data_IF_527137586751
#
_entry.id   IF_527137586751
#
_cell.length_a   1.000
_cell.length_b   1.000
_cell.length_c   1.000
_cell.angle_alpha   90.00
_cell.angle_beta   90.00
_cell.angle_gamma   90.00
#
_symmetry.space_group_name_H-M   'P 1'
#
loop_
_entity.id
_entity.type
_entity.pdbx_description
1 polymer ?
#
# COMPACT_ATOMS: atom_id res chain seq x y z
N UNK A 1 38.58 -7.29 -5.23
CA UNK A 1 37.79 -6.42 -5.03
C UNK A 1 38.06 -5.44 -6.22
N UNK A 2 39.35 -5.82 -7.15
CA UNK A 2 39.71 -4.99 -8.49
C UNK A 2 38.96 -5.79 -8.98
N UNK A 3 38.59 -7.12 -8.98
CA UNK A 3 37.35 -8.26 -9.97
C UNK A 3 36.11 -7.50 -9.55
N UNK A 4 35.58 -6.83 -8.56
CA UNK A 4 34.04 -6.31 -8.30
C UNK A 4 34.06 -4.71 -9.12
N UNK A 5 35.39 -4.26 -9.24
CA UNK A 5 34.82 -3.37 -9.96
C UNK A 5 34.97 -3.72 -11.72
N UNK A 6 35.68 -4.68 -12.51
CA UNK A 6 35.57 -4.91 -13.81
C UNK A 6 34.61 -5.61 -14.22
N UNK A 7 33.82 -6.36 -13.09
CA UNK A 7 32.73 -6.69 -13.68
C UNK A 7 31.53 -6.05 -13.94
N UNK A 8 31.47 -5.29 -12.92
CA UNK A 8 30.43 -4.14 -12.70
C UNK A 8 30.40 -2.69 -14.12
N UNK A 9 31.32 -2.84 -15.42
CA UNK A 9 31.28 -1.91 -16.22
C UNK A 9 30.09 -0.85 -16.54
N UNK A 10 30.27 0.18 -15.46
CA UNK A 10 29.76 1.34 -15.18
C UNK A 10 29.71 2.23 -16.23
N UNK A 11 27.95 1.84 -17.06
CA UNK A 11 27.89 2.67 -18.37
C UNK A 11 27.62 4.16 -17.89
N UNK A 12 28.28 5.15 -18.72
CA UNK A 12 28.36 6.33 -18.52
C UNK A 12 27.21 7.67 -18.32
N UNK A 13 26.08 6.87 -18.71
CA UNK A 13 24.86 7.95 -19.06
C UNK A 13 23.55 7.38 -17.97
N UNK A 14 23.79 8.49 -16.93
CA UNK A 14 22.93 8.66 -16.30
C UNK A 14 23.73 9.46 -15.10
N UNK A 15 23.74 10.65 -15.34
CA UNK A 15 24.52 11.24 -14.31
C UNK A 15 23.74 12.65 -13.75
N UNK A 16 23.37 11.84 -12.11
CA UNK A 16 22.44 13.32 -11.24
C UNK A 16 23.65 13.85 -10.52
N UNK A 17 23.99 15.04 -10.34
CA UNK A 17 25.18 15.77 -9.55
C UNK A 17 25.17 15.31 -8.27
N UNK A 18 24.05 15.02 -7.63
CA UNK A 18 24.01 14.68 -5.74
C UNK A 18 25.17 13.23 -6.27
N UNK A 19 24.72 11.87 -6.82
CA UNK A 19 25.08 10.81 -7.46
C UNK A 19 26.80 11.05 -7.46
N UNK A 20 27.13 12.28 -8.30
CA UNK A 20 28.35 12.85 -8.78
C UNK A 20 29.15 12.80 -7.68
N UNK A 21 28.61 13.17 -7.03
CA UNK A 21 29.86 13.64 -5.68
C UNK A 21 30.05 12.91 -4.87
N UNK A 22 28.56 11.40 -4.41
CA UNK A 22 28.56 10.37 -4.01
C UNK A 22 29.64 9.03 -4.34
N UNK A 23 29.74 9.36 -5.64
CA UNK A 23 30.46 8.33 -6.53
C UNK A 23 32.19 8.62 -6.81
N UNK A 24 32.09 9.81 -6.66
CA UNK A 24 33.67 10.06 -6.52
C UNK A 24 34.50 9.59 -5.54
N UNK A 25 33.49 9.88 -4.00
CA UNK A 25 34.12 9.92 -3.18
C UNK A 25 34.92 8.34 -2.53
N UNK A 26 34.48 6.85 -3.38
CA UNK A 26 34.92 5.71 -3.70
C UNK A 26 35.32 5.24 -4.26
N UNK A 27 36.77 5.45 -5.09
CA UNK A 27 37.28 4.91 -5.92
C UNK A 27 38.42 3.08 -5.84
N UNK A 28 38.36 3.29 -4.28
CA UNK A 28 39.36 2.65 -3.82
C UNK A 28 39.18 1.92 -2.17
N UNK A 29 39.23 0.39 -2.27
CA UNK A 29 39.03 0.41 -0.95
C UNK A 29 40.48 1.13 0.28
N UNK A 30 40.69 1.46 0.28
CA UNK A 30 41.54 2.49 0.78
C UNK A 30 40.70 3.57 1.28
N UNK A 31 40.03 4.45 0.38
CA UNK A 31 38.83 5.64 0.58
C UNK A 31 37.65 5.00 1.32
N UNK A 32 37.51 3.79 1.64
CA UNK A 32 36.19 3.06 2.03
C UNK A 32 36.45 2.83 3.68
N UNK A 33 38.24 2.52 3.85
CA UNK A 33 38.90 2.34 4.95
C UNK A 33 38.96 3.56 5.96
N UNK A 34 39.17 4.78 5.63
CA UNK A 34 39.37 5.97 5.73
C UNK A 34 37.87 6.32 6.23
N UNK A 35 36.91 6.24 5.75
CA UNK A 35 35.01 6.15 5.73
C UNK A 35 34.18 5.70 6.85
N UNK A 36 35.57 5.14 7.41
CA UNK A 36 35.17 3.35 8.43
C UNK A 36 34.09 4.39 9.41
N UNK A 37 34.21 5.56 9.44
CA UNK A 37 32.94 5.84 10.88
C UNK A 37 31.82 6.30 10.43
N UNK A 38 31.64 6.52 8.98
CA UNK A 38 30.49 7.41 8.59
C UNK A 38 29.56 6.24 7.69
N UNK A 39 28.62 5.64 8.48
CA UNK A 39 27.49 5.34 8.63
C UNK A 39 26.86 5.29 6.85
N UNK A 40 26.30 6.77 6.45
CA UNK A 40 25.89 7.10 5.40
C UNK A 40 26.86 6.40 4.21
N UNK A 41 28.05 6.69 4.25
CA UNK A 41 28.98 5.88 3.12
C UNK A 41 28.54 4.75 3.14
N UNK A 42 28.87 4.00 3.92
CA UNK A 42 28.26 2.42 4.13
C UNK A 42 27.37 1.97 3.63
N UNK A 43 26.22 2.72 4.30
CA UNK A 43 24.61 2.41 3.59
C UNK A 43 24.33 3.19 2.49
N UNK A 44 25.07 3.12 1.34
CA UNK A 44 25.03 4.11 0.19
C UNK A 44 25.96 3.04 -0.84
N UNK A 45 26.63 2.08 -0.09
CA UNK A 45 27.71 1.03 -0.87
C UNK A 45 26.95 0.21 -0.83
N UNK A 46 25.82 -0.46 0.86
CA UNK A 46 25.36 -1.54 0.55
C UNK A 46 23.76 -1.32 -0.41
N UNK A 47 23.46 -0.34 -0.63
CA UNK A 47 22.14 -0.14 -1.26
C UNK A 47 22.65 -0.47 -2.70
N UNK A 48 23.97 0.32 -3.07
CA UNK A 48 24.21 0.12 -4.58
C UNK A 48 24.66 -1.10 -4.95
N UNK A 49 25.42 -2.21 -4.01
CA UNK A 49 25.35 -3.53 -4.35
C UNK A 49 24.43 -4.57 -4.82
N UNK A 50 23.20 -3.94 -3.64
CA UNK A 50 22.15 -4.62 -3.95
C UNK A 50 21.35 -3.93 -4.91
N UNK A 51 21.43 -2.83 -5.06
CA UNK A 51 20.21 -2.11 -6.97
C UNK A 51 21.42 -3.15 -7.88
N UNK A 52 22.50 -3.34 -8.39
CA UNK A 52 23.36 -4.40 -9.27
C UNK A 52 23.17 -5.36 -9.01
N UNK A 53 22.96 -6.33 -7.95
CA UNK A 53 22.25 -7.66 -8.04
C UNK A 53 21.52 -7.48 -8.77
N UNK A 54 20.31 -7.01 -8.16
CA UNK A 54 19.10 -7.20 -8.10
C UNK A 54 18.54 -6.71 -9.95
N UNK A 55 19.25 -5.86 -10.83
CA UNK A 55 19.34 -5.32 -12.12
C UNK A 55 20.30 -6.39 -12.81
N UNK A 56 21.24 -6.82 -12.51
CA UNK A 56 21.60 -8.30 -13.37
C UNK A 56 20.73 -9.16 -13.16
N UNK A 57 20.54 -9.36 -12.29
CA UNK A 57 19.70 -11.10 -11.93
C UNK A 57 18.31 -10.64 -12.88
N UNK A 58 17.85 -9.79 -13.19
CA UNK A 58 16.50 -9.54 -13.45
C UNK A 58 16.84 -9.87 -15.03
N UNK A 59 17.94 -8.89 -15.63
CA UNK A 59 18.09 -9.41 -17.30
C UNK A 59 18.65 -10.69 -17.55
N UNK A 60 19.60 -10.89 -16.64
CA UNK A 60 19.76 -12.59 -17.00
C UNK A 60 18.71 -13.45 -16.75
N UNK A 61 17.95 -13.47 -15.80
CA UNK A 61 16.76 -14.21 -16.15
C UNK A 61 15.54 -13.98 -17.06
N UNK A 62 15.00 -12.23 -17.41
CA UNK A 62 14.66 -11.94 -18.95
C UNK A 62 14.84 -12.96 -20.04
N UNK A 63 16.61 -13.08 -19.85
CA UNK A 63 16.99 -13.91 -21.00
C UNK A 63 17.19 -15.52 -20.69
N UNK A 64 16.42 -16.03 -19.43
CA UNK A 64 16.48 -17.47 -18.94
C UNK A 64 18.07 -18.19 -18.62
N UNK A 65 18.81 -17.55 -18.58
CA UNK A 65 20.45 -17.71 -17.75
C UNK A 65 20.19 -17.78 -16.64
N UNK A 66 19.78 -18.83 -16.09
CA UNK A 66 19.36 -18.92 -14.59
C UNK A 66 21.04 -19.40 -14.04
N UNK A 67 22.28 -20.15 -14.79
CA UNK A 67 23.14 -20.46 -14.17
C UNK A 67 24.00 -18.90 -13.77
N UNK A 68 23.80 -17.67 -15.21
CA UNK A 68 24.70 -17.05 -15.03
C UNK A 68 24.32 -15.83 -13.46
N UNK A 69 23.05 -15.92 -13.81
CA UNK A 69 22.10 -15.33 -12.57
C UNK A 69 22.48 -15.72 -11.12
N UNK A 70 22.50 -17.15 -11.00
CA UNK A 70 23.10 -18.00 -9.45
C UNK A 70 24.59 -17.23 -9.09
N UNK A 71 25.27 -17.29 -10.71
CA UNK A 71 26.80 -16.89 -9.93
C UNK A 71 27.08 -15.22 -9.77
N UNK A 72 25.99 -14.63 -10.00
CA UNK A 72 25.23 -12.70 -9.31
C UNK A 72 25.08 -13.18 -8.16
N UNK A 73 23.92 -13.67 -7.82
CA UNK A 73 23.69 -13.85 -6.56
C UNK A 73 24.96 -14.28 -5.64
N UNK A 74 25.65 -15.60 -5.86
CA UNK A 74 26.82 -15.72 -5.04
C UNK A 74 27.74 -14.77 -4.66
N UNK A 75 27.98 -14.40 -5.62
CA UNK A 75 29.01 -12.85 -5.89
C UNK A 75 28.63 -11.86 -5.13
N UNK A 76 27.71 -11.49 -4.67
CA UNK A 76 26.79 -11.07 -4.05
C UNK A 76 26.59 -11.21 -2.51
N UNK A 77 26.44 -12.27 -2.39
CA UNK A 77 26.33 -12.84 -0.97
C UNK A 77 27.64 -12.86 -0.18
N UNK A 78 28.88 -13.50 -1.15
CA UNK A 78 30.31 -13.49 -0.78
C UNK A 78 30.53 -12.03 -0.67
N UNK A 79 30.21 -10.68 -1.14
CA UNK A 79 30.75 -9.89 -1.18
C UNK A 79 29.63 -8.97 0.05
N UNK A 80 28.64 -9.54 0.62
CA UNK A 80 27.90 -8.54 1.77
C UNK A 80 28.29 -9.44 3.00
N UNK A 81 28.63 -10.75 2.75
CA UNK A 81 29.46 -11.21 3.96
C UNK A 81 30.66 -11.07 4.19
N UNK A 82 31.65 -10.51 3.43
CA UNK A 82 32.61 -9.89 3.72
C UNK A 82 32.43 -7.91 4.67
N UNK A 83 31.60 -7.59 3.76
CA UNK A 83 31.53 -6.34 3.96
C UNK A 83 30.38 -6.50 6.30
N UNK A 84 29.72 -7.96 5.89
CA UNK A 84 29.32 -7.90 7.38
C UNK A 84 30.36 -8.76 8.29
N UNK A 85 31.41 -8.96 7.97
CA UNK A 85 32.68 -9.57 8.86
C UNK A 85 33.49 -8.28 9.22
N UNK A 86 33.37 -6.82 8.33
CA UNK A 86 34.50 -5.82 8.70
C UNK A 86 33.45 -4.78 9.50
N UNK A 87 31.87 -4.77 9.07
CA UNK A 87 31.05 -4.11 9.87
C UNK A 87 29.65 -4.74 10.07
N UNK A 88 30.16 -5.09 11.64
CA UNK A 88 28.76 -5.95 12.07
C UNK A 88 27.18 -5.35 12.66
N UNK A 89 28.11 -4.03 12.77
CA UNK A 89 26.87 -2.94 13.47
C UNK A 89 25.76 -2.18 12.42
N UNK A 90 26.33 -2.47 10.91
CA UNK A 90 25.70 -2.13 9.83
C UNK A 90 24.33 -3.12 9.43
N UNK A 91 23.26 -2.48 9.04
CA UNK A 91 22.33 -3.59 8.62
C UNK A 91 22.85 -4.37 7.55
N UNK A 92 23.56 -4.92 7.64
CA UNK A 92 24.10 -5.88 6.27
C UNK A 92 23.28 -7.49 6.31
N UNK A 93 23.40 -7.44 8.19
CA UNK A 93 22.33 -9.35 7.79
C UNK A 93 20.69 -9.17 7.42
N UNK A 94 20.32 -8.31 8.16
CA UNK A 94 18.86 -8.02 7.16
C UNK A 94 18.93 -7.68 5.53
N UNK A 95 20.01 -7.10 4.89
CA UNK A 95 19.88 -7.07 3.74
C UNK A 95 20.59 -8.32 2.76
N UNK A 96 21.53 -9.72 3.77
CA UNK A 96 21.79 -10.44 3.41
C UNK A 96 20.78 -11.44 3.61
N UNK A 97 20.02 -11.06 3.96
CA UNK A 97 18.48 -11.95 4.41
C UNK A 97 17.35 -11.70 3.43
N UNK A 98 17.55 -10.83 3.22
CA UNK A 98 16.05 -10.15 1.93
C UNK A 98 17.23 -10.65 0.68
N UNK A 99 18.53 -10.89 0.53
CA UNK A 99 19.07 -11.82 -0.87
C UNK A 99 19.11 -12.81 -0.86
N UNK A 100 19.07 -13.27 0.41
CA UNK A 100 18.66 -15.12 -0.12
C UNK A 100 17.15 -15.29 -0.18
N UNK A 101 16.56 -14.23 0.39
CA UNK A 101 14.92 -14.48 -0.04
C UNK A 101 14.64 -14.18 -1.51
N UNK A 102 15.14 -13.10 -2.09
CA UNK A 102 15.13 -12.91 -3.33
C UNK A 102 15.74 -14.20 -4.11
N UNK A 103 16.83 -14.64 -3.99
CA UNK A 103 17.53 -16.27 -4.81
C UNK A 103 16.75 -17.20 -4.81
N UNK A 104 15.74 -17.40 -4.08
CA UNK A 104 14.87 -18.49 -3.07
C UNK A 104 13.58 -18.41 -4.20
N UNK A 105 13.17 -16.64 -3.89
CA UNK A 105 12.56 -16.45 -5.09
C UNK A 105 12.63 -16.94 -6.58
N UNK A 106 13.85 -15.88 -7.16
CA UNK A 106 14.40 -16.30 -8.65
C UNK A 106 14.40 -17.83 -8.99
N UNK A 107 14.55 -18.85 -7.76
CA UNK A 107 15.04 -20.25 -8.26
C UNK A 107 13.93 -20.91 -7.98
N UNK A 108 12.88 -20.58 -7.18
CA UNK A 108 11.20 -21.42 -6.95
C UNK A 108 10.64 -21.89 -8.64
N UNK A 109 10.84 -21.40 -9.30
CA UNK A 109 10.51 -21.27 -10.89
C UNK A 109 8.26 -21.26 -10.62
N UNK A 110 7.86 -20.81 -9.26
CA UNK A 110 6.33 -20.88 -8.75
C UNK A 110 5.97 -19.40 -9.19
N UNK A 111 7.10 -18.22 -9.54
CA UNK A 111 6.58 -16.82 -8.66
C UNK A 111 6.41 -16.41 -10.52
N UNK A 112 5.88 -15.43 -11.24
CA UNK A 112 6.29 -14.79 -12.30
C UNK A 112 7.92 -13.64 -12.29
N UNK A 113 7.68 -13.65 -13.34
CA UNK A 113 8.87 -12.75 -13.76
C UNK A 113 8.57 -11.16 -13.28
N UNK A 114 7.14 -10.76 -13.71
CA UNK A 114 6.76 -9.33 -13.47
C UNK A 114 6.15 -9.11 -11.98
N UNK A 115 6.09 -10.22 -11.01
CA UNK A 115 5.80 -9.98 -9.76
C UNK A 115 7.28 -9.66 -9.05
N UNK A 116 7.87 -10.65 -9.16
CA UNK A 116 9.46 -10.28 -8.81
C UNK A 116 10.01 -8.94 -9.48
N UNK A 117 9.83 -8.59 -9.88
CA UNK A 117 10.12 -6.98 -10.88
C UNK A 117 9.36 -5.79 -9.49
N UNK A 118 8.26 -6.48 -9.72
CA UNK A 118 7.13 -5.25 -9.29
C UNK A 118 7.81 -5.47 -7.33
N UNK A 119 8.28 -6.76 -6.64
CA UNK A 119 8.50 -6.40 -5.20
C UNK A 119 9.74 -5.58 -4.97
N UNK A 120 10.88 -5.48 -5.83
CA UNK A 120 11.50 -4.64 -6.10
C UNK A 120 11.57 -3.47 -6.99
N UNK A 121 10.38 -2.87 -7.42
CA UNK A 121 10.19 -1.48 -7.89
C UNK A 121 9.88 -0.79 -6.42
N UNK A 122 9.23 -1.63 -5.49
CA UNK A 122 8.89 -1.19 -4.27
C UNK A 122 10.05 -1.00 -3.09
N UNK A 123 10.80 -1.82 -3.12
CA UNK A 123 11.45 -1.38 -2.37
C UNK A 123 12.46 -0.88 -3.16
N UNK A 124 13.00 -0.35 -4.04
CA UNK A 124 13.40 0.80 -4.87
C UNK A 124 13.64 2.26 -4.41
N UNK A 125 12.10 1.76 -4.80
CA UNK A 125 11.28 3.21 -3.98
C UNK A 125 11.42 3.91 -2.55
N UNK A 126 11.56 2.74 -2.04
CA UNK A 126 12.09 2.77 -0.27
C UNK A 126 13.50 3.51 0.38
N UNK A 127 14.73 2.90 -0.59
CA UNK A 127 15.60 2.82 -0.64
C UNK A 127 16.71 4.27 -1.21
N UNK A 128 15.88 5.03 -2.12
CA UNK A 128 16.23 6.03 -2.67
C UNK A 128 16.58 7.33 -1.95
N UNK A 129 15.44 7.27 -1.00
CA UNK A 129 15.33 8.59 -0.25
C UNK A 129 14.68 9.79 -0.66
N UNK A 130 14.03 9.64 -2.06
CA UNK A 130 13.33 10.57 -2.55
C UNK A 130 12.19 11.14 -1.28
N UNK A 131 12.59 12.06 -0.65
CA UNK A 131 11.79 12.71 0.85
C UNK A 131 10.75 13.74 -0.50
N UNK A 132 9.57 12.89 -0.61
CA UNK A 132 8.79 14.04 -0.70
C UNK A 132 8.08 14.46 0.80
N UNK A 133 8.64 15.86 1.06
CA UNK A 133 8.41 16.71 2.48
C UNK A 133 7.33 16.70 3.33
N UNK A 134 7.16 15.22 4.09
CA UNK A 134 6.40 16.03 4.82
C UNK A 134 4.58 15.38 4.94
N UNK A 135 4.58 14.52 6.34
CA UNK A 135 3.40 13.91 6.33
C UNK A 135 2.85 12.59 6.02
N UNK A 136 3.67 11.82 5.33
CA UNK A 136 2.96 10.36 4.82
C UNK A 136 3.57 9.21 6.31
N UNK A 137 2.94 9.20 7.00
CA UNK A 137 3.71 8.03 7.85
C UNK A 137 2.71 6.57 7.26
N UNK A 138 3.51 5.57 7.29
CA UNK A 138 3.54 4.58 6.87
C UNK A 138 2.17 3.74 5.65
N UNK A 139 1.80 4.98 4.95
CA UNK A 139 0.77 4.91 4.28
C UNK A 139 0.68 2.98 2.82
N UNK A 140 -0.02 2.42 3.00
CA UNK A 140 -0.41 1.33 1.81
C UNK A 140 0.61 0.07 2.44
N UNK A 141 1.14 -0.24 3.25
CA UNK A 141 1.87 -1.26 4.07
C UNK A 141 0.88 -2.80 4.13
N UNK A 142 -0.40 -2.21 4.69
CA UNK A 142 -1.65 -3.15 4.70
C UNK A 142 -1.97 -3.58 3.48
N UNK A 143 -2.42 -2.97 2.79
CA UNK A 143 -2.77 -3.24 1.35
C UNK A 143 -1.76 -4.09 0.45
N UNK A 144 -0.56 -3.37 0.57
CA UNK A 144 0.54 -4.25 -0.30
C UNK A 144 0.74 -6.12 0.34
N UNK A 145 0.60 -5.82 1.86
CA UNK A 145 0.30 -7.25 2.43
C UNK A 145 -0.66 -7.82 1.78
N UNK A 146 -1.72 -7.70 1.68
CA UNK A 146 -3.42 -7.96 1.17
C UNK A 146 -3.22 -8.44 0.16
N UNK A 147 -2.44 -7.47 -1.14
CA UNK A 147 -2.03 -8.10 -2.35
C UNK A 147 -1.83 -9.35 -2.38
N UNK A 148 -0.44 -9.39 -1.35
CA UNK A 148 0.81 -10.57 -1.40
C UNK A 148 0.01 -12.12 -1.12
N UNK A 149 -1.43 -11.69 0.20
CA UNK A 149 -1.54 -12.92 0.57
C UNK A 149 -2.74 -13.22 -0.64
N UNK A 150 -3.54 -12.58 -0.96
CA UNK A 150 -4.69 -12.95 -1.56
C UNK A 150 -3.91 -13.80 -3.06
N UNK A 151 -2.75 -13.12 -3.62
CA UNK A 151 -2.04 -13.65 -4.85
C UNK A 151 -1.70 -15.12 -4.20
N UNK A 152 -1.03 -15.13 -3.15
CA UNK A 152 -0.90 -16.18 -2.02
C UNK A 152 -1.71 -17.44 -2.24
N UNK A 153 -2.83 -17.21 -2.06
CA UNK A 153 -3.96 -17.44 -2.07
C UNK A 153 -4.57 -18.13 -3.69
N UNK A 154 -4.26 -18.10 -4.32
CA UNK A 154 -4.28 -18.13 -6.10
C UNK A 154 -5.50 -17.31 -6.57
N UNK A 155 -5.37 -16.13 -5.83
CA UNK A 155 -6.43 -15.20 -6.73
C UNK A 155 -5.62 -14.20 -7.83
N UNK A 156 -6.40 -13.93 -8.94
CA UNK A 156 -5.57 -12.97 -9.99
C UNK A 156 -5.93 -11.69 -9.61
N UNK A 157 -4.75 -10.69 -8.71
CA UNK A 157 -4.97 -9.83 -7.81
C UNK A 157 -3.99 -8.39 -8.81
N UNK A 158 -5.06 -7.68 -9.78
CA UNK A 158 -4.11 -6.73 -10.89
C UNK A 158 -4.49 -5.36 -9.87
N UNK A 159 -3.75 -3.62 -10.16
CA UNK A 159 -3.58 -2.68 -9.57
C UNK A 159 -4.78 -2.51 -10.83
N UNK A 160 -5.59 -1.32 -10.22
CA UNK A 160 -6.38 -0.19 -11.05
C UNK A 160 -6.94 -0.37 -12.54
N UNK A 161 -7.52 -1.54 -12.69
CA UNK A 161 -8.52 -2.26 -13.98
C UNK A 161 -10.24 -2.07 -13.84
N UNK A 162 -10.23 -1.64 -12.81
CA UNK A 162 -12.06 -1.91 -12.58
C UNK A 162 -12.38 -0.31 -12.71
N UNK A 163 -13.16 -0.05 -13.21
CA UNK A 163 -14.19 1.33 -13.40
C UNK A 163 -14.65 1.60 -11.52
N UNK A 164 -15.06 2.82 -11.54
CA UNK A 164 -15.32 3.22 -10.70
C UNK A 164 -16.77 4.50 -10.75
N UNK A 165 -17.67 4.15 -9.75
CA UNK A 165 -18.54 5.29 -10.35
C UNK A 165 -18.10 6.96 -10.51
N UNK A 166 -18.53 7.63 -11.53
CA UNK A 166 -18.42 8.59 -12.57
C UNK A 166 -19.56 9.83 -12.16
N UNK A 167 -19.24 10.93 -11.88
CA UNK A 167 -20.76 12.14 -11.54
C UNK A 167 -21.96 12.06 -12.43
N UNK A 168 -21.19 11.79 -13.67
CA UNK A 168 -22.24 11.73 -14.72
C UNK A 168 -23.21 10.31 -14.67
N UNK A 169 -22.59 8.99 -14.14
CA UNK A 169 -23.35 7.83 -13.96
C UNK A 169 -23.80 7.84 -12.58
N UNK A 170 -23.81 8.62 -11.42
CA UNK A 170 -24.58 8.66 -10.57
C UNK A 170 -25.64 9.58 -10.74
N UNK A 171 -25.42 10.78 -11.16
CA UNK A 171 -26.29 12.15 -11.28
C UNK A 171 -27.65 11.89 -12.66
N UNK A 172 -27.03 10.52 -13.21
CA UNK A 172 -28.19 9.71 -14.19
C UNK A 172 -28.90 8.83 -13.93
N UNK A 173 -28.48 8.11 -12.61
CA UNK A 173 -28.99 7.24 -12.06
C UNK A 173 -29.91 7.46 -11.22
N UNK A 174 -31.11 6.58 -10.77
CA UNK A 174 -32.29 6.62 -10.10
C UNK A 174 -32.10 6.76 -8.59
N UNK A 175 -30.63 6.76 -8.18
CA UNK A 175 -30.28 6.98 -6.98
C UNK A 175 -29.56 8.49 -6.80
N UNK A 176 -29.80 9.47 -7.43
CA UNK A 176 -28.91 10.76 -7.64
C UNK A 176 -29.38 11.43 -5.92
N UNK A 177 -30.95 11.04 -5.88
CA UNK A 177 -31.61 11.94 -4.79
C UNK A 177 -30.69 11.50 -3.18
N UNK A 178 -31.04 10.51 -2.84
CA UNK A 178 -30.48 9.43 -2.02
C UNK A 178 -28.77 10.30 -1.88
N UNK A 179 -28.15 9.82 -2.99
CA UNK A 179 -26.48 10.86 -2.99
C UNK A 179 -26.67 11.89 -2.29
N UNK A 180 -27.69 12.77 -3.12
CA UNK A 180 -27.47 13.86 -2.36
C UNK A 180 -27.93 14.11 -1.29
N UNK A 181 -28.94 13.71 -0.54
CA UNK A 181 -29.55 14.02 0.67
C UNK A 181 -28.73 13.38 1.81
N UNK A 182 -27.62 11.85 1.59
CA UNK A 182 -26.57 11.54 2.15
C UNK A 182 -25.37 12.35 2.11
N UNK A 183 -25.21 13.22 1.24
CA UNK A 183 -24.34 14.26 0.95
C UNK A 183 -24.74 15.38 2.13
N UNK A 184 -25.97 15.84 1.73
CA UNK A 184 -26.40 16.69 3.01
C UNK A 184 -26.65 16.78 4.34
N UNK A 185 -26.52 15.25 4.78
CA UNK A 185 -26.82 14.59 5.70
C UNK A 185 -25.34 14.38 6.72
N UNK A 186 -24.42 14.92 6.03
CA UNK A 186 -23.00 15.22 6.06
C UNK A 186 -22.79 16.20 6.73
N UNK A 187 -23.44 17.10 6.52
CA UNK A 187 -23.35 18.21 6.52
C UNK A 187 -22.51 19.47 5.04
N UNK A 188 -22.96 18.91 3.95
CA UNK A 188 -22.96 18.99 2.48
C UNK A 188 -23.23 20.57 1.94
N UNK A 189 -22.55 21.99 1.97
CA UNK A 189 -23.05 23.21 1.67
C UNK A 189 -23.32 23.43 0.31
N UNK A 190 -23.02 22.85 -0.51
CA UNK A 190 -23.17 22.85 -2.05
C UNK A 190 -24.48 22.41 -3.25
N UNK A 191 -24.98 23.11 -3.30
CA UNK A 191 -25.99 23.06 -4.56
C UNK A 191 -25.95 21.55 -5.62
N UNK A 192 -24.59 20.74 -5.27
CA UNK A 192 -24.08 19.87 -6.37
C UNK A 192 -23.16 19.26 -5.60
N UNK A 193 -23.17 18.24 -5.11
CA UNK A 193 -22.06 17.26 -4.44
C UNK A 193 -20.91 17.30 -5.81
N UNK A 194 -19.67 17.60 -5.36
CA UNK A 194 -18.73 17.24 -5.90
C UNK A 194 -18.24 15.47 -5.79
N UNK A 195 -17.56 15.07 -6.78
CA UNK A 195 -17.58 13.78 -6.85
C UNK A 195 -15.90 13.35 -7.54
N UNK A 196 -14.97 13.61 -6.75
CA UNK A 196 -13.82 13.22 -7.06
C UNK A 196 -12.88 11.72 -5.98
N UNK A 197 -13.42 10.53 -6.62
CA UNK A 197 -13.43 9.29 -5.91
C UNK A 197 -11.96 9.24 -6.76
N UNK A 198 -11.29 8.18 -6.05
CA UNK A 198 -9.83 7.92 -6.50
C UNK A 198 -10.74 6.12 -6.83
N UNK A 199 -9.23 5.57 -7.58
CA UNK A 199 -9.64 3.87 -8.07
C UNK A 199 -9.85 3.12 -6.70
N UNK A 200 -10.17 2.27 -6.88
CA UNK A 200 -10.08 0.51 -5.89
C UNK A 200 -8.38 0.83 -5.76
N UNK A 201 -8.62 0.13 -4.43
CA UNK A 201 -7.27 -0.48 -3.56
C UNK A 201 -6.61 -1.40 -4.68
N UNK A 202 -7.64 -2.48 -4.77
CA UNK A 202 -7.03 -3.75 -5.57
C UNK A 202 -8.17 -3.88 -6.63
N UNK A 203 -7.91 -4.40 -7.50
CA UNK A 203 -8.79 -5.92 -8.03
C UNK A 203 -8.57 -7.43 -8.24
N UNK A 204 -9.38 -8.09 -7.77
CA UNK A 204 -8.99 -9.27 -7.10
C UNK A 204 -10.36 -10.18 -8.00
N UNK A 205 -9.59 -11.07 -8.89
CA UNK A 205 -10.81 -11.66 -9.81
C UNK A 205 -11.81 -11.19 -10.12
N UNK A 206 -11.68 -10.28 -11.23
CA UNK A 206 -13.17 -9.02 -11.55
C UNK A 206 -13.76 -8.22 -10.66
N UNK A 207 -13.30 -8.14 -9.15
CA UNK A 207 -13.84 -7.81 -7.93
C UNK A 207 -13.14 -6.65 -7.50
N UNK A 208 -14.14 -5.04 -7.30
CA UNK A 208 -12.94 -4.03 -6.83
C UNK A 208 -12.91 -4.41 -4.95
N UNK A 209 -12.16 -4.53 -4.81
CA UNK A 209 -11.48 -4.55 -3.31
C UNK A 209 -11.08 -3.02 -2.64
N UNK A 210 -11.87 -2.89 -1.83
CA UNK A 210 -10.96 -1.68 -0.84
C UNK A 210 -10.59 -2.37 0.58
N UNK A 211 -9.42 -1.91 1.12
CA UNK A 211 -8.82 -2.13 2.43
C UNK A 211 -9.34 -0.61 3.34
N UNK A 212 -10.47 -1.03 3.93
CA UNK A 212 -10.58 0.60 5.12
C UNK A 212 -9.84 -0.12 6.43
N UNK A 213 -9.18 0.93 6.67
CA UNK A 213 -8.00 1.54 7.69
C UNK A 213 -8.93 2.32 8.65
N UNK A 214 -8.03 2.18 9.66
CA UNK A 214 -8.55 3.06 10.98
C UNK A 214 -9.59 4.76 10.43
N UNK A 215 -9.08 5.31 9.81
CA UNK A 215 -9.94 6.23 8.75
C UNK A 215 -11.29 6.53 8.53
N UNK A 216 -11.81 5.25 8.50
CA UNK A 216 -13.15 4.60 7.70
C UNK A 216 -14.09 4.57 8.47
N UNK A 217 -13.85 4.45 9.88
CA UNK A 217 -14.19 4.00 11.04
C UNK A 217 -14.75 4.94 12.32
N UNK A 218 -15.60 6.33 11.92
CA UNK A 218 -16.19 7.43 13.04
C UNK A 218 -17.64 7.94 12.67
N UNK A 219 -18.17 8.71 13.18
CA UNK A 219 -19.50 8.94 13.36
C UNK A 219 -20.34 9.59 11.73
N UNK A 220 -19.44 10.38 11.10
CA UNK A 220 -19.53 10.20 9.30
C UNK A 220 -20.03 9.18 8.77
N UNK A 221 -18.88 8.02 9.37
CA UNK A 221 -19.32 6.78 8.01
C UNK A 221 -20.59 6.37 8.35
N UNK A 222 -21.09 6.24 9.72
CA UNK A 222 -22.29 6.29 10.57
C UNK A 222 -23.55 6.62 10.20
N UNK A 223 -23.28 8.28 9.56
CA UNK A 223 -24.35 8.76 8.86
C UNK A 223 -24.37 8.16 7.77
N UNK A 224 -23.58 7.58 7.19
CA UNK A 224 -23.78 7.34 5.67
C UNK A 224 -23.76 6.19 5.46
N UNK A 225 -23.84 5.60 6.19
CA UNK A 225 -24.20 3.60 6.51
C UNK A 225 -26.04 3.78 6.79
N UNK A 226 -26.71 5.16 7.01
CA UNK A 226 -28.16 4.88 7.45
C UNK A 226 -28.55 5.27 6.05
N UNK A 227 -27.97 5.52 5.16
CA UNK A 227 -28.59 5.22 3.97
C UNK A 227 -30.28 4.08 2.91
N UNK A 228 -31.21 4.17 3.30
CA UNK A 228 -31.86 2.61 2.56
C UNK A 228 -31.28 2.12 1.56
N UNK A 229 -30.16 2.70 0.43
CA UNK A 229 -29.91 1.98 -0.60
C UNK A 229 -29.16 0.94 -0.01
N UNK A 230 -28.00 0.54 1.85
CA UNK A 230 -27.30 -0.28 1.85
C UNK A 230 -28.29 -1.86 1.96
N UNK A 231 -29.65 -1.93 1.94
CA UNK A 231 -30.62 -2.93 1.81
C UNK A 231 -30.65 -3.37 0.35
N UNK A 232 -30.43 -2.69 -0.52
CA UNK A 232 -29.92 -3.08 -1.90
C UNK A 232 -28.66 -3.86 -2.02
N UNK A 233 -27.33 -3.92 -0.90
CA UNK A 233 -26.39 -4.31 -0.87
C UNK A 233 -26.01 -5.47 0.49
N UNK A 234 -26.82 -6.21 0.25
CA UNK A 234 -26.93 -7.49 1.79
C UNK A 234 -25.75 -8.13 1.78
N UNK A 235 -24.70 -8.21 0.94
CA UNK A 235 -23.29 -8.21 1.03
C UNK A 235 -22.35 -7.35 1.50
N UNK A 236 -22.72 -6.42 1.66
CA UNK A 236 -21.66 -5.11 2.33
C UNK A 236 -21.45 -5.61 4.35
N UNK A 237 -22.20 -6.10 4.87
CA UNK A 237 -22.37 -6.23 6.05
C UNK A 237 -22.35 -5.24 6.95
N UNK A 238 -23.91 -4.45 6.75
CA UNK A 238 -24.02 -3.27 7.42
C UNK A 238 -23.66 -2.99 8.92
N UNK A 239 -24.45 -4.10 9.11
CA UNK A 239 -23.85 -4.00 10.85
C UNK A 239 -22.76 -4.26 11.67
N UNK A 240 -21.84 -4.82 11.00
CA UNK A 240 -20.44 -4.97 11.33
C UNK A 240 -19.87 -3.64 11.32
N UNK A 241 -20.12 -2.65 10.04
CA UNK A 241 -19.77 -1.37 9.56
C UNK A 241 -20.18 -0.50 10.89
N UNK A 242 -21.51 -0.40 10.95
CA UNK A 242 -21.96 0.41 12.14
C UNK A 242 -21.34 0.39 13.49
N UNK A 243 -21.34 -1.21 13.74
CA UNK A 243 -20.34 -1.07 15.20
C UNK A 243 -19.39 -0.86 15.15
N UNK A 244 -18.31 -0.77 13.66
CA UNK A 244 -17.24 -1.06 13.83
C UNK A 244 -16.66 1.38 13.85
N UNK A 245 -18.01 1.72 13.67
CA UNK A 245 -18.09 3.52 13.29
C UNK A 245 -17.83 3.97 14.96
N UNK A 246 -18.58 3.12 15.76
CA UNK A 246 -19.24 3.39 16.80
C UNK A 246 -18.14 2.88 18.14
N UNK A 247 -17.41 1.69 17.89
CA UNK A 247 -16.35 1.09 18.79
C UNK A 247 -15.01 1.63 18.57
N UNK A 248 -14.67 1.87 17.37
CA UNK A 248 -13.14 2.52 16.56
C UNK A 248 -13.06 4.20 16.71
N UNK A 249 -14.09 4.47 16.92
CA UNK A 249 -14.22 6.20 16.63
C UNK A 249 -12.48 6.95 17.31
N UNK A 250 -11.93 5.87 18.24
CA UNK A 250 -11.10 6.65 19.15
C UNK A 250 -9.63 6.72 18.22
N UNK A 251 -9.85 5.53 17.62
CA UNK A 251 -9.19 4.89 17.02
C UNK A 251 -8.45 5.67 15.23
N UNK A 252 -9.62 6.07 15.32
CA UNK A 252 -9.92 7.09 13.59
C UNK A 252 -9.08 8.31 14.65
N UNK A 253 -9.58 8.94 15.50
CA UNK A 253 -9.07 10.23 15.65
C UNK A 253 -7.47 9.95 16.01
N UNK A 254 -7.18 8.95 16.62
CA UNK A 254 -5.25 8.86 16.72
C UNK A 254 -4.72 8.81 15.60
N UNK A 255 -5.32 8.24 14.37
CA UNK A 255 -4.90 8.22 12.85
C UNK A 255 -5.10 9.36 12.23
N UNK A 256 -5.92 9.95 12.34
CA UNK A 256 -5.84 11.51 11.79
C UNK A 256 -6.83 12.74 11.64
N UNK A 257 -6.58 12.39 13.29
CA UNK A 257 -6.88 13.46 13.84
C UNK A 257 -5.78 15.32 13.46
N UNK A 258 -4.89 15.10 12.51
CA UNK A 258 -4.38 16.49 12.46
C UNK A 258 -3.93 16.36 10.47
N UNK A 259 -3.26 18.07 10.70
CA UNK A 259 -3.25 17.72 9.37
C UNK A 259 -4.47 18.01 8.18
N UNK A 260 -3.67 17.51 6.95
CA UNK A 260 -4.35 17.03 5.68
C UNK A 260 -5.54 16.19 5.97
N UNK A 261 -5.10 14.87 6.85
CA UNK A 261 -6.25 13.98 7.43
C UNK A 261 -8.00 14.64 7.92
N UNK A 262 -7.38 16.12 8.42
CA UNK A 262 -8.98 16.40 9.17
C UNK A 262 -9.45 17.18 8.37
N UNK A 263 -8.50 18.33 7.47
CA UNK A 263 -9.36 19.01 7.16
C UNK A 263 -8.22 19.73 5.77
N UNK A 264 -8.79 20.26 4.34
CA UNK A 264 -8.12 20.96 3.53
C UNK A 264 -8.72 22.11 2.65
N UNK A 265 -8.65 23.07 1.86
CA UNK A 265 -9.03 23.96 1.44
C UNK A 265 -10.28 23.52 0.84
N UNK A 266 -10.08 22.36 0.00
CA UNK A 266 -11.30 21.58 -0.78
C UNK A 266 -12.18 20.92 0.05
N UNK A 267 -12.29 20.40 1.22
CA UNK A 267 -13.28 19.84 1.91
C UNK A 267 -13.94 20.98 2.96
N UNK A 268 -13.27 22.17 3.06
CA UNK A 268 -13.63 23.15 3.62
C UNK A 268 -14.62 23.69 2.58
N UNK A 269 -14.36 23.96 1.65
CA UNK A 269 -15.81 24.19 0.46
C UNK A 269 -16.74 23.56 0.36
N UNK A 270 -16.59 22.43 0.77
CA UNK A 270 -17.55 21.09 0.25
C UNK A 270 -18.58 21.24 2.05
N UNK A 271 -18.27 21.10 3.04
CA UNK A 271 -18.75 21.01 4.75
C UNK A 271 -18.51 21.87 5.14
N UNK A 272 -18.08 23.41 5.06
CA UNK A 272 -17.26 24.40 5.86
C UNK A 272 -16.28 24.49 6.56
N UNK A 273 -15.76 25.26 7.23
CA UNK A 273 -14.29 25.45 7.99
C UNK A 273 -15.06 24.12 9.13
N UNK A 274 -13.71 23.39 9.26
CA UNK A 274 -13.28 22.75 10.19
C UNK A 274 -13.40 23.17 11.87
N UNK A 275 -13.95 22.41 12.56
CA UNK A 275 -13.55 22.38 14.30
C UNK A 275 -12.42 22.21 14.43
N UNK A 276 -12.21 22.66 15.77
CA UNK A 276 -10.84 21.77 16.50
C UNK A 276 -10.89 20.30 16.46
N UNK A 277 -9.07 20.39 15.93
CA UNK A 277 -8.55 18.98 15.90
C UNK A 277 -8.72 18.09 17.29
N UNK A 278 -9.18 16.83 16.76
CA UNK A 278 -9.76 16.50 18.01
C UNK A 278 -11.44 16.34 18.53
N UNK A 279 -11.63 17.25 18.28
CA UNK A 279 -12.98 17.77 18.50
C UNK A 279 -14.32 17.64 17.33
N UNK A 280 -15.14 16.42 17.75
CA UNK A 280 -15.90 16.26 16.88
C UNK A 280 -17.53 16.80 17.27
N UNK A 281 -17.59 17.89 17.87
CA UNK A 281 -18.64 18.87 18.43
C UNK A 281 -18.34 20.09 17.17
N UNK A 282 -19.79 20.32 17.40
CA UNK A 282 -19.81 21.21 16.05
C UNK A 282 -19.60 20.60 14.51
N UNK A 283 -18.89 20.99 13.77
CA UNK A 283 -18.78 21.17 12.59
C UNK A 283 -17.65 19.74 12.24
N UNK A 284 -17.21 19.55 13.47
CA UNK A 284 -15.31 18.63 13.16
C UNK A 284 -14.84 18.28 11.92
N UNK A 285 -14.19 17.21 11.40
CA UNK A 285 -13.67 17.05 10.61
C UNK A 285 -14.57 17.11 8.99
N UNK A 286 -14.09 18.12 7.76
CA UNK A 286 -14.77 17.93 6.51
C UNK A 286 -13.68 17.06 6.09
N UNK A 287 -12.70 16.69 6.14
CA UNK A 287 -11.74 15.67 5.57
C UNK A 287 -12.66 14.37 5.66
N UNK A 288 -12.78 14.21 7.09
CA UNK A 288 -13.70 12.41 7.37
C UNK A 288 -15.23 12.84 6.54
N UNK A 289 -15.93 13.64 6.90
CA UNK A 289 -17.26 13.74 5.69
C UNK A 289 -17.32 13.69 4.64
N UNK A 290 -15.92 14.33 3.48
CA UNK A 290 -16.17 13.59 2.37
C UNK A 290 -15.27 12.55 2.24
N UNK A 291 -14.77 11.54 3.00
CA UNK A 291 -14.11 10.48 2.95
C UNK A 291 -15.55 9.22 3.14
N UNK A 292 -16.51 9.72 4.18
CA UNK A 292 -17.37 8.77 4.39
C UNK A 292 -18.40 9.07 2.87
N UNK A 293 -18.82 10.03 2.70
CA UNK A 293 -19.40 10.65 1.70
C UNK A 293 -18.80 9.74 0.32
N UNK A 294 -17.64 9.60 -0.25
CA UNK A 294 -16.83 9.12 -0.31
C UNK A 294 -16.89 7.63 -1.21
N UNK A 295 -17.06 7.40 0.14
CA UNK A 295 -17.27 5.45 0.46
C UNK A 295 -18.40 5.06 0.14
N UNK A 296 -19.66 6.17 0.63
CA UNK A 296 -20.89 5.52 0.57
C UNK A 296 -20.91 5.41 -1.15
N UNK A 297 -20.51 6.64 -2.16
CA UNK A 297 -20.83 6.35 -3.39
C UNK A 297 -20.29 5.52 -4.07
N UNK A 298 -18.78 4.67 -3.61
CA UNK A 298 -18.15 3.33 -3.89
C UNK A 298 -18.91 2.73 -3.91
N UNK A 299 -19.74 2.19 -2.51
CA UNK A 299 -20.53 1.40 -2.27
C UNK A 299 -21.56 0.96 -3.31
N UNK A 300 -21.67 2.00 -4.04
CA UNK A 300 -23.27 2.12 -5.01
C UNK A 300 -22.67 1.36 -6.23
N UNK A 301 -21.27 1.22 -6.66
CA UNK A 301 -20.83 0.70 -7.81
C UNK A 301 -21.36 -0.85 -8.26
N UNK A 302 -22.02 -1.62 -7.52
CA UNK A 302 -22.63 -2.97 -7.88
C UNK A 302 -23.98 -2.41 -8.68
N UNK A 303 -24.43 -1.24 -8.10
CA UNK A 303 -26.24 -0.66 -8.35
C UNK A 303 -25.96 0.51 -9.17
N UNK A 304 -24.59 0.99 -9.58
CA UNK A 304 -24.54 1.95 -10.85
C UNK A 304 -23.98 1.62 -11.40
N UNK A 305 -23.02 0.96 -11.93
CA UNK A 305 -22.00 0.37 -13.14
C UNK A 305 -21.60 -0.35 -12.98
N UNK A 306 -22.49 -2.05 -12.56
CA UNK A 306 -22.54 -3.42 -12.22
C UNK A 306 -20.98 -3.73 -11.97
N UNK A 307 -20.48 -3.04 -10.84
CA UNK A 307 -19.50 -3.56 -10.73
C UNK A 307 -19.13 -4.21 -9.23
N UNK A 308 -19.10 -5.49 -8.95
CA UNK A 308 -19.49 -6.13 -7.70
C UNK A 308 -17.98 -5.51 -6.52
N UNK A 309 -18.08 -5.05 -5.28
CA UNK A 309 -17.30 -4.57 -4.71
C UNK A 309 -17.08 -5.32 -3.47
N UNK A 310 -15.87 -5.84 -2.81
CA UNK A 310 -15.35 -6.26 -1.80
C UNK A 310 -14.75 -5.14 -0.81
N UNK A 311 -15.74 -4.53 0.56
CA UNK A 311 -14.79 -3.90 1.49
C UNK A 311 -13.99 -4.78 2.75
N UNK A 312 -13.00 -5.17 2.44
CA UNK A 312 -12.23 -5.52 4.15
C UNK A 312 -11.92 -4.35 4.97
N UNK A 313 -12.84 -4.73 6.35
CA UNK A 313 -12.22 -3.78 7.51
C UNK A 313 -10.81 -4.57 8.14
N UNK A 314 -10.11 -3.84 8.37
CA UNK A 314 -8.86 -4.05 9.15
C UNK A 314 -9.68 -4.59 10.89
N UNK A 315 -11.16 -4.37 11.17
CA UNK A 315 -11.26 -4.89 12.55
C UNK A 315 -12.22 -6.26 12.17
N UNK A 316 -12.44 -6.86 11.00
CA UNK A 316 -12.82 -7.49 10.27
C UNK A 316 -12.48 -9.38 11.13
N UNK A 317 -13.00 -10.24 11.38
CA UNK A 317 -11.74 -11.32 11.86
C UNK A 317 -12.70 -12.42 11.16
N UNK A 318 -11.62 -13.10 11.01
CA UNK A 318 -11.84 -14.66 10.10
C UNK A 318 -11.05 -15.82 11.05
N UNK A 319 -11.07 -16.87 10.58
CA UNK A 319 -11.11 -17.89 11.83
C UNK A 319 -9.79 -18.54 11.05
N UNK A 320 -8.43 -18.32 11.79
CA UNK A 320 -7.07 -18.97 11.58
C UNK A 320 -6.91 -19.98 12.69
N UNK A 321 -6.92 -21.10 12.24
CA UNK A 321 -6.76 -22.52 12.82
C UNK A 321 -8.09 -22.69 13.55
N UNK A 322 -8.24 -22.62 15.22
CA UNK A 322 -8.92 -22.47 15.98
C UNK A 322 -9.15 -21.29 16.77
N UNK A 323 -8.34 -19.91 16.04
CA UNK A 323 -8.68 -18.47 16.90
C UNK A 323 -9.08 -17.88 15.79
N UNK A 324 -9.84 -16.79 16.77
CA UNK A 324 -10.14 -15.55 15.34
C UNK A 324 -9.04 -14.53 15.63
N UNK A 325 -8.85 -14.16 14.13
CA UNK A 325 -7.96 -13.36 14.15
C UNK A 325 -8.54 -12.41 13.57
N UNK A 326 -8.10 -10.90 13.84
CA UNK A 326 -8.14 -9.46 13.06
C UNK A 326 -7.80 -9.25 11.75
N UNK A 327 -8.12 -9.01 10.71
CA UNK A 327 -7.70 -8.45 9.50
C UNK A 327 -5.92 -7.58 9.86
N UNK A 328 -6.28 -6.56 10.41
CA UNK A 328 -5.19 -5.68 11.02
C UNK A 328 -4.37 -6.99 11.43
N UNK A 329 -3.98 -7.46 12.34
CA UNK A 329 -3.23 -8.65 13.17
C UNK A 329 -2.77 -9.54 11.78
N UNK A 330 -3.50 -10.07 10.80
CA UNK A 330 -3.28 -11.05 10.01
C UNK A 330 -2.50 -10.35 8.93
N UNK A 331 -2.28 -8.93 8.47
CA UNK A 331 -1.79 -8.10 8.01
C UNK A 331 -0.65 -7.43 8.24
N UNK A 332 -0.36 -6.94 9.61
CA UNK A 332 0.71 -6.53 10.16
C UNK A 332 1.87 -7.72 10.57
N UNK A 333 1.14 -9.07 10.56
CA UNK A 333 2.01 -10.30 10.76
C UNK A 333 2.57 -11.14 9.55
N UNK A 334 1.26 -10.70 8.62
CA UNK A 334 2.01 -11.25 7.21
C UNK A 334 1.58 -12.74 7.70
N UNK A 335 0.17 -13.10 8.11
CA UNK A 335 0.11 -14.50 8.28
C UNK A 335 -0.20 -15.55 6.94
N UNK A 336 0.13 -15.77 6.54
CA UNK A 336 -0.51 -16.94 5.14
C UNK A 336 -0.99 -17.73 5.16
N UNK A 337 -1.51 -18.33 6.14
CA UNK A 337 -2.17 -19.39 6.67
C UNK A 337 -3.82 -18.77 7.08
N UNK A 338 -3.78 -17.75 6.94
CA UNK A 338 -5.23 -16.66 6.80
C UNK A 338 -5.15 -16.65 5.49
N UNK A 339 -4.22 -16.77 4.54
CA UNK A 339 -4.95 -16.12 3.09
C UNK A 339 -6.33 -16.82 1.98
N UNK A 340 -6.14 -18.12 2.44
CA UNK A 340 -7.74 -18.61 2.09
C UNK A 340 -9.20 -17.59 2.69
N UNK A 341 -8.81 -17.48 3.76
CA UNK A 341 -10.22 -16.68 3.87
C UNK A 341 -9.74 -15.15 3.99
N UNK A 342 -8.94 -14.78 3.91
CA UNK A 342 -9.08 -13.71 3.35
C UNK A 342 -9.24 -13.43 2.00
N UNK A 343 -9.32 -14.57 1.09
CA UNK A 343 -9.95 -14.80 0.10
C UNK A 343 -11.57 -14.74 0.09
N UNK A 344 -11.85 -15.88 0.71
CA UNK A 344 -13.55 -16.11 1.42
C UNK A 344 -14.29 -14.88 1.66
N UNK A 345 -13.22 -13.94 2.86
CA UNK A 345 -14.74 -12.46 2.98
C UNK A 345 -14.04 -12.05 1.86
N UNK A 346 -13.40 -11.81 0.82
CA UNK A 346 -13.28 -11.08 -0.59
C UNK A 346 -14.34 -11.41 -1.52
N UNK A 347 -14.80 -12.57 -1.70
CA UNK A 347 -15.97 -13.25 -2.33
C UNK A 347 -17.22 -13.06 -1.96
N UNK A 348 -17.55 -13.38 -0.26
CA UNK A 348 -19.02 -12.83 0.73
C UNK A 348 -18.83 -11.80 0.38
N UNK A 349 -18.40 -10.54 0.51
CA UNK A 349 -18.43 -9.53 0.66
C UNK A 349 -19.09 -9.09 -0.83
N UNK A 350 -18.22 -9.41 -1.99
CA UNK A 350 -18.70 -9.08 -3.19
C UNK A 350 -20.26 -9.68 -3.99
N UNK A 351 -20.31 -10.93 -3.17
CA UNK A 351 -21.54 -11.26 -3.71
C UNK A 351 -21.53 -12.68 -4.43
N UNK A 352 -20.21 -13.27 -4.71
CA UNK A 352 -19.77 -14.13 -6.00
C UNK A 352 -19.08 -15.49 -5.73
#
# INVERSE_FOLDING_TARGET
MEEIFQHLALDGTRKNVATTVLCRIVTSIEELREAREDRTVIDAVLAQVKEQTISRASELRDRDDYNQMNRVFRASQQNFSKLNQNYPDANVSDILDEIRSIVSLYTSRKTSKSVVKEMYASSYMNAKGVNRRGDDDEVGKRQQVLKLLLDYAGARVTDNTIPYPTYHQVAASQYNDEVFHTYQELGGILQAYPLNIRSWDLEVNGVAVELDEELHFNRYRAISLQSPLYKLLPHFGLQEYRSYCELYENECLRAGSYGKKWASPSTEVQFGHAGQPRDLAGNGSPRWKQRAFYDFVKDLSPLVISVPVARISVWDKVDVGREKVSVAKILDSKMYDAANELLRIVRFRAGV
#
